data_IF_260992716953
#
_entry.id   IF_260992716953
#
_cell.length_a   1.000
_cell.length_b   1.000
_cell.length_c   1.000
_cell.angle_alpha   90.00
_cell.angle_beta   90.00
_cell.angle_gamma   90.00
#
_symmetry.space_group_name_H-M   'P 1'
#
loop_
_entity.id
_entity.type
_entity.pdbx_description
1 polymer ?
#
# COMPACT_ATOMS: atom_id res chain seq x y z
N UNK A 1 14.42 -5.26 0.87
CA UNK A 1 13.26 -4.90 0.15
C UNK A 1 12.20 -5.41 0.51
N UNK A 2 11.00 -4.65 1.38
CA UNK A 2 9.79 -5.13 1.72
C UNK A 2 8.64 -4.73 0.43
N UNK A 3 7.65 -5.56 0.29
CA UNK A 3 6.93 -5.40 -1.40
C UNK A 3 5.59 -5.96 -0.17
N UNK A 4 4.48 -5.05 -0.71
CA UNK A 4 3.08 -5.10 -0.15
C UNK A 4 1.91 -5.01 -1.00
N UNK A 5 1.09 -5.88 -0.77
CA UNK A 5 -0.60 -5.48 -1.69
C UNK A 5 -1.29 -5.00 -1.84
N UNK A 6 -1.96 -4.55 -2.67
CA UNK A 6 -2.55 -3.02 -2.16
C UNK A 6 -3.26 -3.00 -1.12
N UNK A 7 -3.62 -3.93 -0.04
CA UNK A 7 -4.09 -3.91 1.25
C UNK A 7 -2.94 -3.94 2.25
N UNK A 8 -2.05 -3.28 1.99
CA UNK A 8 -0.55 -3.35 2.79
C UNK A 8 -0.11 -4.29 3.15
N UNK A 9 -0.52 -5.61 3.24
CA UNK A 9 -0.34 -7.28 3.57
C UNK A 9 1.30 -7.19 2.96
N UNK A 10 2.33 -7.97 3.43
CA UNK A 10 3.32 -8.67 2.87
C UNK A 10 2.90 -9.59 2.12
N UNK A 11 3.34 -8.81 0.71
CA UNK A 11 3.33 -10.29 -0.65
C UNK A 11 5.04 -10.98 -1.16
N UNK A 12 5.93 -9.98 -0.68
CA UNK A 12 7.04 -10.59 -0.64
C UNK A 12 8.11 -9.45 0.01
N UNK A 13 9.36 -10.81 0.45
CA UNK A 13 10.52 -9.94 0.33
C UNK A 13 12.09 -10.41 -0.33
N UNK A 14 12.53 -9.42 -1.00
CA UNK A 14 13.61 -10.20 -1.64
C UNK A 14 14.98 -8.80 -1.44
N UNK A 15 16.63 -9.05 -2.11
CA UNK A 15 17.45 -8.39 -1.47
C UNK A 15 17.18 -7.11 -2.45
N UNK A 16 18.18 -6.02 -3.00
CA UNK A 16 18.39 -5.47 -2.96
C UNK A 16 18.83 -5.54 -4.56
N UNK A 17 19.85 -6.83 -4.72
CA UNK A 17 20.25 -7.86 -5.78
C UNK A 17 19.21 -8.62 -7.09
N UNK A 18 18.61 -8.72 -5.99
CA UNK A 18 17.00 -10.09 -6.50
C UNK A 18 16.42 -9.36 -7.37
N UNK A 19 15.91 -7.89 -7.14
CA UNK A 19 15.09 -6.38 -7.35
C UNK A 19 15.60 -6.11 -8.56
N UNK A 20 16.87 -5.67 -8.63
CA UNK A 20 17.41 -5.39 -9.81
C UNK A 20 17.36 -6.31 -10.88
N UNK A 21 17.68 -7.60 -10.86
CA UNK A 21 17.60 -8.49 -11.33
C UNK A 21 16.52 -8.78 -12.05
N UNK A 22 15.24 -8.60 -11.05
CA UNK A 22 13.73 -9.10 -12.18
C UNK A 22 13.42 -7.37 -12.90
N UNK A 23 14.33 -6.20 -12.44
CA UNK A 23 14.00 -4.70 -13.43
C UNK A 23 14.53 -5.25 -14.72
N UNK A 24 15.55 -5.72 -14.50
CA UNK A 24 16.52 -6.30 -16.31
C UNK A 24 16.16 -7.07 -16.78
N UNK A 25 15.02 -8.12 -16.26
CA UNK A 25 14.74 -9.50 -16.86
C UNK A 25 12.86 -8.75 -17.51
N UNK A 26 12.99 -7.58 -16.98
CA UNK A 26 11.46 -6.97 -17.25
C UNK A 26 10.33 -8.08 -16.65
N UNK A 27 10.74 -7.82 -15.84
CA UNK A 27 9.82 -8.83 -14.33
C UNK A 27 9.32 -8.17 -13.86
N UNK A 28 9.55 -7.04 -13.52
CA UNK A 28 8.82 -6.04 -12.44
C UNK A 28 9.20 -4.28 -13.62
N UNK A 29 7.73 -3.94 -12.98
CA UNK A 29 8.28 -2.02 -13.38
C UNK A 29 7.79 -1.63 -12.31
N UNK A 30 8.16 -0.06 -12.42
CA UNK A 30 7.39 0.90 -11.50
C UNK A 30 6.10 0.86 -11.44
N UNK A 31 5.05 1.68 -10.96
CA UNK A 31 4.09 1.59 -10.68
C UNK A 31 3.71 2.71 -9.93
N UNK A 32 3.78 4.01 -10.48
CA UNK A 32 3.18 5.02 -10.11
C UNK A 32 1.90 5.06 -9.98
N UNK A 33 1.19 5.03 -8.77
CA UNK A 33 -0.50 4.95 -8.67
C UNK A 33 -0.30 5.36 -6.62
N UNK A 34 -0.45 6.91 -7.10
CA UNK A 34 -0.67 7.35 -5.69
C UNK A 34 0.48 7.62 -4.55
N UNK A 35 1.08 8.22 -3.82
CA UNK A 35 2.11 8.02 -2.33
C UNK A 35 1.05 6.78 -1.59
N UNK A 36 1.94 6.13 -0.81
CA UNK A 36 1.07 4.72 -0.20
C UNK A 36 0.64 5.26 0.93
N UNK A 37 1.06 6.38 1.63
CA UNK A 37 0.67 7.39 2.51
C UNK A 37 -1.00 8.15 2.29
N UNK A 38 -1.10 8.80 1.03
CA UNK A 38 -2.18 9.34 0.59
C UNK A 38 -3.58 8.31 0.67
N UNK A 39 -3.52 6.83 0.37
CA UNK A 39 -4.23 5.93 0.49
C UNK A 39 -4.06 5.06 1.94
N UNK A 40 -3.19 5.48 3.36
CA UNK A 40 -3.33 4.90 4.44
C UNK A 40 -4.16 5.74 4.96
N UNK A 41 -3.60 7.33 4.76
CA UNK A 41 -4.50 8.72 5.32
C UNK A 41 -6.19 8.91 4.80
N UNK A 42 -6.49 8.12 3.56
CA UNK A 42 -7.56 8.20 3.06
C UNK A 42 -8.49 7.01 3.96
N UNK A 43 -7.57 6.28 4.03
CA UNK A 43 -8.72 5.13 4.65
C UNK A 43 -8.81 4.92 6.40
N UNK A 44 -7.90 5.59 6.45
CA UNK A 44 -7.66 6.39 8.36
C UNK A 44 -9.26 7.64 8.69
N UNK A 45 -8.79 8.27 7.41
CA UNK A 45 -10.07 9.68 7.38
C UNK A 45 -11.66 8.25 7.31
N UNK A 46 -11.84 7.58 6.35
CA UNK A 46 -12.97 7.08 5.73
C UNK A 46 -13.73 5.91 7.91
N UNK A 47 -12.62 5.51 8.13
CA UNK A 47 -13.08 4.91 9.60
C UNK A 47 -13.55 5.71 10.70
N UNK A 48 -12.89 6.89 10.75
CA UNK A 48 -13.29 7.86 11.87
C UNK A 48 -14.24 8.79 11.17
N UNK A 49 -15.00 8.71 9.77
CA UNK A 49 -16.33 9.30 9.30
C UNK A 49 -17.25 8.60 9.87
N UNK A 50 -17.04 6.73 9.94
CA UNK A 50 -17.71 5.59 10.58
C UNK A 50 -17.87 5.92 11.82
N UNK A 51 -16.78 6.15 12.32
CA UNK A 51 -17.23 6.21 14.07
C UNK A 51 -18.04 7.74 14.39
N UNK A 52 -17.73 8.68 13.50
CA UNK A 52 -18.59 10.14 13.72
C UNK A 52 -20.15 9.69 13.16
N UNK A 53 -20.24 9.24 12.54
CA UNK A 53 -21.66 8.66 12.48
C UNK A 53 -22.18 7.99 13.24
N UNK A 54 -21.76 6.70 13.49
CA UNK A 54 -21.86 5.70 14.72
C UNK A 54 -22.41 6.64 16.12
N UNK A 55 -21.75 7.53 16.64
CA UNK A 55 -22.12 8.51 17.50
C UNK A 55 -23.00 9.42 17.28
N UNK A 56 -23.19 9.83 16.19
CA UNK A 56 -24.13 10.58 16.25
C UNK A 56 -25.66 10.05 16.20
N UNK A 57 -25.88 9.04 16.04
CA UNK A 57 -27.37 8.39 15.84
C UNK A 57 -27.44 7.86 17.35
N UNK A 58 -26.73 7.44 17.96
CA UNK A 58 -27.30 7.33 19.97
C UNK A 58 -27.34 8.71 20.65
#
# INVERSE_FOLDING_TARGET
>A
YLFTNRQGQKALSMTAEDLADRFRADRARVVEAEPLIDRAFSSMMTQMEHKLVEVAAV
#
